data_IF_186432433608
#
_entry.id   IF_186432433608
#
_cell.length_a   1.000
_cell.length_b   1.000
_cell.length_c   1.000
_cell.angle_alpha   90.00
_cell.angle_beta   90.00
_cell.angle_gamma   90.00
#
_symmetry.space_group_name_H-M   'P 1'
#
loop_
_entity.id
_entity.type
_entity.pdbx_description
1 polymer ?
#
# COMPACT_ATOMS: atom_id res chain seq x y z
N UNK A 1 5.70 -4.15 5.72
CA UNK A 1 5.47 -4.75 6.69
C UNK A 1 4.71 -4.21 7.76
N UNK A 2 3.59 -4.77 8.29
CA UNK A 2 2.11 -3.97 8.93
C UNK A 2 2.76 -4.64 10.28
N UNK A 3 2.12 -3.36 10.89
CA UNK A 3 1.83 -3.31 12.94
C UNK A 3 0.60 -3.40 13.33
N UNK A 4 0.95 -3.92 14.41
CA UNK A 4 -0.95 -3.85 15.19
C UNK A 4 -0.85 -3.03 16.55
N UNK A 5 -0.67 -1.64 16.58
CA UNK A 5 -0.51 -1.33 18.12
C UNK A 5 -1.79 -1.81 18.63
N UNK A 6 -1.75 -1.57 20.13
CA UNK A 6 -2.81 -1.98 21.25
C UNK A 6 -3.96 -1.50 20.72
N UNK A 7 -3.44 0.29 20.26
CA UNK A 7 -5.14 1.20 20.06
C UNK A 7 -5.72 0.46 19.12
N UNK A 8 -4.93 -0.64 17.98
CA UNK A 8 -6.16 -1.02 16.90
C UNK A 8 -6.39 -2.48 17.61
N UNK A 9 -5.87 -3.05 18.05
CA UNK A 9 -6.59 -4.41 18.75
C UNK A 9 -7.69 -4.33 19.29
N UNK A 10 -7.47 -3.34 20.42
CA UNK A 10 -8.74 -2.44 21.39
C UNK A 10 -10.19 -2.21 20.30
N UNK A 11 -9.46 -1.35 19.05
CA UNK A 11 -10.64 -1.14 18.13
C UNK A 11 -11.23 -2.63 17.23
N UNK A 12 -10.53 -3.22 16.73
CA UNK A 12 -10.86 -4.42 16.11
C UNK A 12 -12.13 -5.17 17.25
N UNK A 13 -11.45 -5.48 18.37
CA UNK A 13 -12.70 -6.07 19.31
C UNK A 13 -13.73 -5.15 19.95
N UNK A 14 -13.81 -4.05 19.89
CA UNK A 14 -14.69 -3.14 19.87
C UNK A 14 -15.89 -3.15 18.92
N UNK A 15 -15.69 -2.99 17.58
CA UNK A 15 -16.19 -3.36 16.65
C UNK A 15 -16.44 -4.82 16.37
N UNK A 16 -16.06 -5.70 17.42
CA UNK A 16 -16.54 -7.11 16.81
C UNK A 16 -15.90 -8.14 15.71
N UNK A 17 -14.83 -7.01 15.34
CA UNK A 17 -13.98 -7.69 14.15
C UNK A 17 -12.90 -8.86 14.65
N UNK A 18 -13.09 -9.59 14.51
CA UNK A 18 -12.74 -11.26 14.94
C UNK A 18 -12.25 -11.51 14.54
N UNK A 19 -12.43 -11.84 12.60
CA UNK A 19 -11.98 -12.32 11.49
C UNK A 19 -12.50 -10.74 10.37
N UNK A 20 -11.65 -9.72 10.09
CA UNK A 20 -12.18 -9.00 9.55
C UNK A 20 -11.42 -9.37 7.50
N UNK A 21 -10.28 -9.85 7.79
CA UNK A 21 -10.22 -10.18 6.00
C UNK A 21 -10.39 -11.64 5.61
N UNK A 22 -11.53 -12.41 6.90
CA UNK A 22 -11.48 -13.87 6.55
C UNK A 22 -10.66 -14.29 7.76
N UNK A 23 -9.98 -14.35 8.18
CA UNK A 23 -8.59 -14.65 9.33
C UNK A 23 -8.67 -13.27 10.29
N UNK A 24 -8.75 -14.38 11.32
CA UNK A 24 -7.98 -13.47 12.98
C UNK A 24 -6.84 -12.24 12.44
N UNK A 25 -6.87 -11.26 12.94
CA UNK A 25 -5.78 -10.48 13.30
C UNK A 25 -4.44 -11.31 13.95
N UNK A 26 -3.48 -11.10 13.14
CA UNK A 26 -2.32 -11.83 13.61
C UNK A 26 -1.57 -11.06 14.88
N UNK A 27 -0.82 -11.92 15.67
CA UNK A 27 -0.27 -11.80 17.06
C UNK A 27 0.74 -10.60 16.63
N UNK A 28 0.95 -9.05 17.25
CA UNK A 28 2.67 -8.42 16.67
C UNK A 28 2.56 -7.71 18.46
N UNK A 29 4.09 -7.88 18.16
CA UNK A 29 4.54 -6.83 19.30
C UNK A 29 5.56 -6.26 19.12
N UNK A 30 6.47 -5.30 19.55
CA UNK A 30 7.82 -4.53 18.79
C UNK A 30 9.19 -6.22 18.93
N UNK A 31 8.81 -7.07 19.67
CA UNK A 31 10.06 -7.84 20.06
C UNK A 31 9.76 -8.80 18.55
N UNK A 32 8.58 -9.41 18.20
CA UNK A 32 8.09 -9.81 17.32
C UNK A 32 8.76 -9.21 16.13
N UNK A 33 8.59 -8.14 16.07
CA UNK A 33 9.16 -7.35 14.52
C UNK A 33 10.56 -7.16 14.60
N UNK A 34 11.29 -7.04 15.74
CA UNK A 34 12.34 -7.15 15.64
C UNK A 34 12.90 -8.28 15.04
N UNK A 35 12.39 -9.59 15.70
CA UNK A 35 12.70 -10.86 15.39
C UNK A 35 12.35 -11.30 13.78
N UNK A 36 11.18 -10.78 13.12
CA UNK A 36 10.76 -11.04 11.91
C UNK A 36 11.71 -10.26 11.22
N UNK A 37 12.45 -8.93 11.06
CA UNK A 37 13.53 -8.47 10.70
C UNK A 37 14.46 -8.81 10.38
N UNK A 38 14.81 -9.43 11.55
CA UNK A 38 16.52 -10.05 11.49
C UNK A 38 16.04 -11.68 10.94
N UNK A 39 15.02 -12.19 10.61
CA UNK A 39 14.80 -13.66 9.80
C UNK A 39 14.67 -13.33 8.65
N UNK A 40 14.17 -12.15 8.06
CA UNK A 40 14.20 -11.63 7.15
C UNK A 40 15.48 -10.96 6.31
N UNK A 41 16.07 -10.46 7.38
CA UNK A 41 17.63 -9.61 6.61
C UNK A 41 17.54 -8.39 6.58
N UNK A 42 16.08 -7.75 7.02
CA UNK A 42 15.47 -6.81 6.96
C UNK A 42 16.41 -5.13 7.77
N UNK A 43 16.69 -4.50 7.23
CA UNK A 43 17.41 -3.77 7.55
C UNK A 43 16.54 -2.39 8.12
N UNK A 44 16.17 -1.83 7.82
CA UNK A 44 15.02 -0.43 7.60
C UNK A 44 13.24 -1.12 7.39
N UNK A 45 12.28 -0.83 8.16
CA UNK A 45 11.02 -1.43 7.64
C UNK A 45 10.01 -0.38 7.99
N UNK A 46 9.35 -0.14 6.70
CA UNK A 46 7.77 1.02 6.81
C UNK A 46 6.99 0.11 7.17
N UNK A 47 6.33 0.55 8.28
CA UNK A 47 5.14 0.21 9.21
C UNK A 47 3.78 0.78 8.31
N UNK A 48 2.66 -0.11 8.36
CA UNK A 48 1.56 0.49 8.37
C UNK A 48 0.28 -0.32 8.44
N UNK A 49 -0.90 0.31 9.13
CA UNK A 49 -2.05 -0.65 9.37
C UNK A 49 -2.36 -1.49 8.16
N UNK A 50 -2.87 -2.50 7.65
CA UNK A 50 -3.13 -3.19 7.19
C UNK A 50 -5.20 -2.91 7.23
N UNK A 51 -5.45 -3.42 6.37
CA UNK A 51 -7.38 -3.72 6.62
C UNK A 51 -7.48 -4.64 7.80
N UNK A 52 -9.13 -3.65 8.38
CA UNK A 52 -9.96 -2.63 7.86
C UNK A 52 -9.42 -1.21 7.94
N UNK A 53 -9.49 -0.38 7.31
CA UNK A 53 -9.57 0.95 7.38
C UNK A 53 -10.42 1.72 8.80
N UNK A 54 -9.77 2.71 9.25
CA UNK A 54 -10.27 2.72 11.05
C UNK A 54 -11.59 3.48 11.21
N UNK A 55 -12.20 3.63 9.43
CA UNK A 55 -13.19 4.32 9.78
C UNK A 55 -15.05 3.66 10.07
N UNK A 56 -14.88 4.06 11.09
CA UNK A 56 -16.35 3.49 12.37
C UNK A 56 -17.74 3.94 11.67
N UNK A 57 -18.17 5.02 10.63
CA UNK A 57 -19.00 5.35 10.51
C UNK A 57 -19.08 6.66 11.38
N UNK A 58 -18.63 6.66 12.36
CA UNK A 58 -18.80 8.01 13.65
C UNK A 58 -17.48 9.35 13.15
N UNK A 59 -17.43 10.27 13.11
CA UNK A 59 -16.71 10.71 12.30
C UNK A 59 -15.47 11.64 13.41
N UNK A 60 -16.55 11.42 14.68
CA UNK A 60 -15.18 11.69 15.87
C UNK A 60 -14.52 11.04 16.09
N UNK A 61 -15.11 9.45 16.67
CA UNK A 61 -14.28 8.08 16.68
C UNK A 61 -13.22 7.76 15.59
N UNK A 62 -13.42 7.31 14.54
CA UNK A 62 -12.18 7.63 13.49
C UNK A 62 -11.66 8.53 13.54
N UNK A 63 -11.17 9.78 13.55
CA UNK A 63 -10.52 10.81 13.69
C UNK A 63 -9.71 10.31 15.13
N UNK A 64 -10.32 10.49 16.41
CA UNK A 64 -9.24 10.16 17.53
C UNK A 64 -8.98 8.32 17.56
N UNK A 65 -9.72 7.77 16.89
CA UNK A 65 -8.60 6.17 16.41
C UNK A 65 -7.08 6.87 15.41
N UNK A 66 -7.45 7.09 14.35
CA UNK A 66 -6.49 7.54 13.90
C UNK A 66 -5.37 7.97 14.54
N UNK A 67 -5.65 8.89 15.24
CA UNK A 67 -4.78 10.00 15.74
C UNK A 67 -4.06 9.14 16.63
N UNK A 68 -5.07 8.21 17.59
CA UNK A 68 -4.39 7.25 18.61
C UNK A 68 -2.93 6.34 18.09
N UNK A 69 -3.52 5.59 16.65
CA UNK A 69 -2.70 4.75 16.35
C UNK A 69 -1.32 5.47 15.00
N UNK A 70 -1.76 6.47 15.20
CA UNK A 70 -0.85 7.31 14.51
C UNK A 70 0.46 7.97 15.17
N UNK A 71 -0.02 7.94 16.85
CA UNK A 71 0.74 8.48 18.07
C UNK A 71 1.49 7.32 18.16
N UNK A 72 1.25 6.28 18.58
CA UNK A 72 1.46 5.07 18.79
C UNK A 72 2.52 4.52 17.72
N UNK A 73 2.27 4.83 16.76
CA UNK A 73 3.21 4.47 15.57
C UNK A 73 4.79 5.08 15.79
N UNK A 74 4.46 6.32 15.90
CA UNK A 74 5.56 7.43 16.30
C UNK A 74 6.36 7.18 17.31
N UNK A 75 5.94 6.78 18.40
CA UNK A 75 6.48 6.00 19.99
C UNK A 75 7.14 4.43 19.63
N UNK A 76 6.91 3.46 18.78
CA UNK A 76 7.30 2.68 18.12
C UNK A 76 8.75 2.95 17.34
N UNK A 77 8.55 4.15 16.27
CA UNK A 77 9.58 4.41 15.90
C UNK A 77 10.41 4.50 16.80
N UNK A 78 10.18 5.49 17.40
CA UNK A 78 10.99 6.34 18.19
C UNK A 78 11.70 5.47 19.61
N UNK A 79 11.46 3.97 19.26
CA UNK A 79 12.18 2.72 20.07
C UNK A 79 13.32 2.42 19.37
N UNK A 80 13.50 2.42 17.38
CA UNK A 80 14.24 1.30 17.13
C UNK A 80 14.51 2.68 15.86
N UNK A 81 14.46 3.85 15.77
CA UNK A 81 14.44 5.38 14.80
C UNK A 81 15.69 4.79 13.38
N UNK A 82 16.38 4.27 13.69
CA UNK A 82 17.28 3.72 12.49
C UNK A 82 17.23 2.57 11.94
N UNK A 83 16.09 1.90 12.23
CA UNK A 83 15.64 0.29 11.73
C UNK A 83 13.99 0.48 11.46
N UNK A 84 13.23 1.30 11.78
CA UNK A 84 11.71 2.03 11.80
C UNK A 84 11.56 2.84 11.17
N UNK A 85 10.39 3.06 10.21
CA UNK A 85 9.17 4.62 9.62
C UNK A 85 7.97 3.84 9.72
N UNK A 86 7.24 4.89 10.06
CA UNK A 86 6.21 4.47 9.66
C UNK A 86 4.72 4.99 8.58
N UNK A 87 4.08 4.83 7.90
CA UNK A 87 3.17 5.26 7.16
C UNK A 87 1.77 5.73 8.09
N UNK A 88 1.72 7.23 8.41
CA UNK A 88 0.02 7.24 8.80
C UNK A 88 -1.32 6.98 8.15
N UNK A 89 -1.92 6.24 9.10
CA UNK A 89 -3.63 5.88 8.84
C UNK A 89 -4.03 7.35 8.58
N UNK A 90 -5.02 7.25 7.54
CA UNK A 90 -6.06 8.61 7.64
C UNK A 90 -7.26 8.53 7.47
N UNK A 91 -8.04 8.53 8.49
CA UNK A 91 -9.86 8.92 8.77
C UNK A 91 -10.53 8.81 7.62
N UNK A 92 -10.29 8.94 6.13
CA UNK A 92 -11.20 8.86 5.25
C UNK A 92 -12.40 8.24 5.36
N UNK A 93 -13.50 8.31 4.87
CA UNK A 93 -13.69 8.95 3.81
C UNK A 93 -13.56 10.91 4.35
N UNK A 94 -13.23 11.43 5.82
CA UNK A 94 -13.34 12.80 5.92
C UNK A 94 -12.41 13.39 5.81
N UNK A 95 -12.34 13.94 4.44
CA UNK A 95 -11.12 14.23 3.59
C UNK A 95 -10.93 15.83 4.09
N UNK A 96 -11.66 16.34 5.33
CA UNK A 96 -10.96 17.66 5.67
C UNK A 96 -9.73 17.35 7.22
N UNK A 97 -10.37 16.18 7.49
CA UNK A 97 -10.07 15.64 8.83
C UNK A 97 -8.58 14.77 8.58
N UNK A 98 -8.54 14.46 7.22
CA UNK A 98 -7.67 13.23 6.77
C UNK A 98 -6.34 14.16 6.23
N UNK A 99 -6.66 15.13 5.51
CA UNK A 99 -5.55 16.44 5.74
C UNK A 99 -5.01 17.15 6.88
N UNK A 100 -6.31 17.44 7.47
CA UNK A 100 -5.24 17.98 9.04
C UNK A 100 -3.94 16.78 9.59
N UNK A 101 -5.20 15.39 9.94
CA UNK A 101 -4.32 14.40 10.05
C UNK A 101 -2.57 14.08 9.29
N UNK A 102 -3.04 13.85 8.09
CA UNK A 102 -1.41 13.88 7.18
C UNK A 102 -0.70 15.09 7.25
N UNK A 103 -0.99 16.37 7.99
CA UNK A 103 0.01 17.23 7.95
C UNK A 103 0.72 16.96 9.12
N UNK A 104 -0.14 16.45 10.75
CA UNK A 104 -0.05 16.42 11.59
C UNK A 104 1.24 15.30 11.89
N UNK A 105 0.80 14.16 11.16
CA UNK A 105 1.72 13.11 10.79
C UNK A 105 2.88 13.40 10.22
N UNK A 106 2.86 14.21 9.14
CA UNK A 106 4.64 14.57 8.08
C UNK A 106 4.74 15.16 8.66
N UNK A 107 4.52 16.41 9.47
CA UNK A 107 5.29 17.83 10.14
C UNK A 107 5.99 17.20 11.46
N UNK A 108 4.67 16.86 12.29
CA UNK A 108 5.07 16.83 13.64
C UNK A 108 5.46 15.30 14.06
N UNK A 109 4.81 14.37 13.41
CA UNK A 109 5.46 12.80 14.00
C UNK A 109 6.09 12.53 12.93
N UNK A 110 6.83 12.85 11.86
CA UNK A 110 7.51 12.50 11.00
C UNK A 110 7.37 10.95 10.31
N UNK A 111 6.20 11.22 10.14
CA UNK A 111 5.80 9.77 9.13
C UNK A 111 6.63 9.86 7.92
N UNK A 112 6.86 8.55 6.96
CA UNK A 112 8.02 8.67 6.07
C UNK A 112 6.91 9.07 5.03
N UNK A 113 5.70 8.37 5.13
CA UNK A 113 4.63 8.85 3.75
C UNK A 113 2.99 8.55 4.56
N UNK A 114 2.31 8.20 3.68
CA UNK A 114 0.61 7.55 4.17
C UNK A 114 0.52 6.15 3.52
N UNK A 115 -0.39 5.69 4.11
CA UNK A 115 -1.19 4.41 3.39
C UNK A 115 -2.47 4.59 3.34
N UNK A 116 -2.90 4.20 2.25
CA UNK A 116 -4.40 4.48 1.78
C UNK A 116 -5.10 3.17 1.55
N UNK A 117 -6.25 2.56 1.71
CA UNK A 117 -6.92 1.59 1.45
C UNK A 117 -7.55 1.91 -0.25
N UNK A 118 -7.87 0.91 -0.78
CA UNK A 118 -8.30 0.84 -2.50
C UNK A 118 -9.52 1.89 -1.59
N UNK A 119 -9.93 1.34 -1.16
CA UNK A 119 -11.91 2.59 -0.73
C UNK A 119 -12.38 2.48 1.05
N UNK A 120 -12.88 3.16 0.79
CA UNK A 120 -13.48 3.72 2.05
C UNK A 120 -15.23 3.62 1.98
N UNK A 121 -16.08 2.25 2.75
CA UNK A 121 -17.41 2.59 2.03
C UNK A 121 -17.57 2.81 0.77
N UNK A 122 -16.96 2.15 -0.11
CA UNK A 122 -17.34 2.91 -1.89
C UNK A 122 -16.58 3.90 -2.12
N UNK A 123 -15.93 4.66 -1.63
CA UNK A 123 -15.08 5.58 -1.93
C UNK A 123 -13.42 5.45 -2.29
N UNK A 124 -13.66 4.91 -3.89
CA UNK A 124 -12.44 4.69 -4.30
C UNK A 124 -11.54 5.51 -4.35
N UNK A 125 -10.06 4.88 -4.20
CA UNK A 125 -8.81 5.98 -4.42
C UNK A 125 -9.06 6.51 -6.10
N UNK A 126 -9.15 7.81 -6.41
CA UNK A 126 -9.37 8.55 -7.55
C UNK A 126 -11.07 9.18 -7.70
N UNK A 127 -12.16 8.92 -6.63
CA UNK A 127 -12.88 9.77 -6.58
C UNK A 127 -12.84 10.94 -6.49
N UNK A 128 -12.93 11.99 -7.05
CA UNK A 128 -13.04 13.66 -6.87
C UNK A 128 -13.26 14.16 -5.84
N UNK A 129 -13.95 13.32 -4.73
CA UNK A 129 -14.39 13.62 -3.35
C UNK A 129 -13.00 13.65 -2.29
N UNK A 130 -11.63 13.01 -3.32
CA UNK A 130 -10.91 12.62 -2.64
C UNK A 130 -9.42 13.93 -2.89
N UNK A 131 -10.64 14.83 -3.90
CA UNK A 131 -9.01 15.65 -4.77
C UNK A 131 -8.33 16.83 -4.00
N UNK A 132 -8.74 17.36 -2.96
CA UNK A 132 -8.29 17.69 -1.83
C UNK A 132 -7.42 17.53 -1.26
N UNK A 133 -7.08 16.26 -0.40
CA UNK A 133 -6.33 15.58 -0.48
C UNK A 133 -5.21 14.70 -1.45
N UNK A 134 -5.41 14.94 -2.32
CA UNK A 134 -4.26 14.30 -3.27
C UNK A 134 -3.84 15.55 -3.40
N UNK A 135 -4.26 16.81 -3.77
CA UNK A 135 -3.51 18.08 -4.01
C UNK A 135 -2.52 18.35 -2.48
N UNK A 136 -2.79 18.21 -1.64
CA UNK A 136 -1.87 18.16 -0.36
C UNK A 136 -1.21 17.14 -0.12
N UNK A 137 -1.33 15.75 -0.50
CA UNK A 137 -0.03 15.27 -0.72
C UNK A 137 0.78 15.04 -1.71
N UNK A 138 0.19 15.68 -3.17
CA UNK A 138 1.06 16.39 -4.41
C UNK A 138 1.88 17.04 -3.94
N UNK A 139 1.74 18.24 -3.14
CA UNK A 139 2.30 19.31 -2.78
C UNK A 139 3.05 19.06 -2.40
N UNK A 140 3.13 18.03 -1.20
CA UNK A 140 4.78 17.59 -0.53
C UNK A 140 5.53 16.26 -1.53
N UNK A 141 4.81 16.14 -2.59
CA UNK A 141 5.49 15.08 -2.67
C UNK A 141 5.75 13.32 -2.03
N UNK A 142 4.47 13.33 -1.57
CA UNK A 142 4.69 12.36 -0.63
C UNK A 142 4.60 10.83 -0.89
N UNK A 143 5.23 10.20 -0.15
CA UNK A 143 5.12 8.44 -0.50
C UNK A 143 3.63 8.12 0.57
N UNK A 144 3.13 7.15 -0.53
CA UNK A 144 1.36 7.10 -0.63
C UNK A 144 1.70 5.74 -1.02
N UNK A 145 1.30 4.70 0.05
CA UNK A 145 1.38 3.41 0.06
C UNK A 145 0.20 2.89 -0.25
N UNK A 146 -0.93 2.13 -1.65
CA UNK A 146 -1.85 1.69 -1.59
C UNK A 146 -2.17 -0.03 -0.73
N UNK A 147 -3.06 0.15 0.07
CA UNK A 147 -3.36 -1.32 0.51
C UNK A 147 -4.76 -1.62 0.11
N UNK A 148 -5.08 -2.70 -0.51
CA UNK A 148 -6.69 -3.26 -0.32
C UNK A 148 -7.32 -3.80 0.71
N UNK A 149 -8.52 -3.43 0.83
CA UNK A 149 -9.67 -3.49 1.84
C UNK A 149 -10.53 -4.13 0.88
N UNK A 150 -11.63 -4.89 1.98
CA UNK A 150 -12.71 -5.73 1.48
C UNK A 150 -13.57 -4.71 0.39
N UNK A 151 -14.19 -5.19 -1.00
CA UNK A 151 -15.14 -4.55 -1.85
C UNK A 151 -16.23 -3.64 -0.88
N UNK A 152 -16.61 -3.14 -1.51
CA UNK A 152 -17.67 -1.88 -0.78
C UNK A 152 -19.08 -2.59 -0.47
N UNK A 153 -19.26 -3.74 -1.53
CA UNK A 153 -20.44 -4.50 -2.04
C UNK A 153 -19.98 -5.80 -2.36
N UNK A 154 -19.98 -7.09 -1.61
CA UNK A 154 -19.81 -8.24 -1.82
C UNK A 154 -20.73 -8.77 -2.65
N UNK A 155 -20.75 -9.93 -3.72
CA UNK A 155 -21.78 -10.59 -4.24
C UNK A 155 -22.31 -11.52 -3.44
N UNK A 156 -23.62 -11.27 -3.01
CA UNK A 156 -23.61 -12.84 -1.89
C UNK A 156 -23.68 -14.19 -2.81
N UNK A 157 -23.47 -15.12 -1.64
CA UNK A 157 -23.48 -16.83 -2.49
C UNK A 157 -22.17 -17.29 -3.42
N UNK A 158 -21.34 -16.25 -3.24
CA UNK A 158 -20.12 -16.35 -3.79
C UNK A 158 -18.45 -16.04 -3.71
N UNK A 159 -17.84 -17.06 -3.29
CA UNK A 159 -16.68 -17.13 -3.17
C UNK A 159 -16.66 -16.62 -1.56
N UNK A 160 -17.57 -16.92 -0.63
CA UNK A 160 -17.28 -16.82 0.53
C UNK A 160 -16.81 -17.15 1.82
N UNK A 161 -16.34 -18.38 1.35
CA UNK A 161 -15.51 -19.63 1.62
C UNK A 161 -13.81 -18.92 1.22
N UNK A 162 -13.90 -18.00 0.49
CA UNK A 162 -12.27 -17.56 0.06
C UNK A 162 -11.94 -16.41 0.86
N UNK A 163 -10.49 -16.43 1.66
CA UNK A 163 -10.30 -15.37 2.08
C UNK A 163 -10.22 -14.32 1.53
N UNK A 164 -10.70 -12.97 1.46
CA UNK A 164 -10.46 -11.86 0.60
C UNK A 164 -8.97 -11.74 0.39
N UNK A 165 -7.63 -11.64 0.74
CA UNK A 165 -6.19 -11.70 0.41
C UNK A 165 -6.25 -12.31 -0.72
N UNK A 166 -7.10 -13.52 -0.86
CA UNK A 166 -7.00 -14.75 -1.99
C UNK A 166 -7.32 -14.37 -3.00
N UNK A 167 -8.00 -13.62 -3.15
CA UNK A 167 -8.97 -13.04 -4.72
C UNK A 167 -9.24 -11.36 -4.89
N UNK A 168 -10.39 -10.89 -3.79
CA UNK A 168 -10.79 -9.79 -3.32
C UNK A 168 -9.69 -8.58 -3.64
N UNK A 169 -8.29 -8.79 -2.87
CA UNK A 169 -7.44 -7.93 -2.40
C UNK A 169 -6.88 -7.56 -3.82
N UNK A 170 -6.91 -8.59 -5.13
CA UNK A 170 -5.78 -8.45 -5.78
C UNK A 170 -7.12 -7.58 -7.23
N UNK A 171 -8.36 -8.11 -6.88
CA UNK A 171 -9.31 -7.40 -7.55
C UNK A 171 -9.79 -5.45 -7.37
N UNK A 172 -9.28 -5.54 -5.83
CA UNK A 172 -9.56 -3.83 -5.46
C UNK A 172 -8.71 -3.24 -5.56
N UNK A 173 -7.15 -4.06 -5.92
CA UNK A 173 -6.10 -3.28 -6.28
C UNK A 173 -6.50 -2.79 -7.67
N UNK A 174 -6.33 -3.58 -8.40
CA UNK A 174 -6.96 -3.52 -9.90
C UNK A 174 -8.21 -2.77 -10.02
N UNK A 175 -9.10 -2.35 -9.40
CA UNK A 175 -10.28 -1.63 -9.68
C UNK A 175 -10.04 -0.05 -9.00
N UNK A 176 -9.40 -0.24 -7.84
CA UNK A 176 -8.49 1.19 -7.69
C UNK A 176 -7.88 1.97 -8.50
N UNK A 177 -6.44 1.22 -8.89
CA UNK A 177 -5.74 1.92 -9.86
C UNK A 177 -6.28 2.24 -11.47
N UNK A 178 -7.65 1.52 -11.69
CA UNK A 178 -8.29 1.79 -12.86
C UNK A 178 -9.34 3.01 -12.81
N UNK A 179 -9.37 3.08 -11.22
CA UNK A 179 -10.46 4.34 -11.27
C UNK A 179 -9.67 5.73 -10.72
N UNK A 180 -8.38 5.37 -10.54
CA UNK A 180 -7.33 6.34 -10.57
C UNK A 180 -6.70 6.87 -11.85
N UNK A 181 -6.71 6.19 -12.55
CA UNK A 181 -6.46 6.29 -14.68
C UNK A 181 -7.34 6.93 -15.07
N UNK A 182 -8.72 6.48 -14.92
CA UNK A 182 -9.83 7.11 -15.53
C UNK A 182 -10.27 8.14 -15.32
N UNK A 183 -10.03 8.99 -13.94
CA UNK A 183 -9.71 10.27 -13.51
C UNK A 183 -8.77 10.63 -12.91
N UNK A 184 -7.76 10.38 -14.08
CA UNK A 184 -6.70 11.50 -13.98
C UNK A 184 -5.43 11.85 -12.97
N UNK A 185 -5.65 11.15 -12.21
CA UNK A 185 -5.04 10.83 -10.86
C UNK A 185 -4.02 11.21 -11.12
N UNK A 186 -3.11 10.17 -11.45
CA UNK A 186 -1.56 10.58 -11.77
C UNK A 186 -1.19 11.29 -12.86
N UNK A 187 -2.05 12.28 -13.82
CA UNK A 187 -1.76 13.14 -14.65
C UNK A 187 -1.73 14.95 -13.76
N UNK A 188 -2.68 14.67 -12.77
CA UNK A 188 -3.66 15.66 -12.21
C UNK A 188 -2.59 15.98 -10.64
N UNK A 189 -2.15 14.64 -9.90
CA UNK A 189 -1.08 14.83 -9.01
C UNK A 189 0.30 14.50 -9.44
N UNK A 190 0.99 14.29 -10.03
CA UNK A 190 2.08 13.90 -10.34
C UNK A 190 3.24 13.67 -9.61
N UNK A 191 3.04 14.31 -8.30
CA UNK A 191 4.42 13.98 -7.32
C UNK A 191 4.19 13.43 -6.42
N UNK A 192 2.60 12.81 -5.99
CA UNK A 192 2.62 11.77 -5.56
C UNK A 192 3.35 10.68 -5.71
N UNK A 193 4.30 9.74 -4.77
CA UNK A 193 4.80 8.73 -5.00
C UNK A 193 3.89 7.21 -4.46
N UNK A 194 3.41 7.12 -5.52
CA UNK A 194 2.50 5.47 -5.48
C UNK A 194 2.85 4.46 -5.00
N UNK A 195 2.85 3.56 -4.39
CA UNK A 195 3.10 2.29 -4.25
C UNK A 195 1.84 1.50 -4.07
N UNK A 196 2.18 0.40 -5.17
CA UNK A 196 0.88 -0.30 -5.79
C UNK A 196 1.52 -2.17 -5.38
N UNK A 197 0.69 -2.51 -4.26
CA UNK A 197 0.61 -3.54 -3.80
C UNK A 197 0.90 -4.65 -4.46
N UNK A 198 1.53 -6.01 -4.29
CA UNK A 198 1.23 -7.51 -4.75
C UNK A 198 1.58 -6.98 -6.46
N UNK A 199 2.84 -6.75 -6.99
CA UNK A 199 3.24 -6.45 -8.19
C UNK A 199 2.37 -6.10 -9.21
N UNK A 200 1.31 -5.06 -8.17
CA UNK A 200 0.41 -4.56 -9.09
C UNK A 200 -0.93 -5.75 -9.65
N UNK A 201 -0.98 -6.35 -8.73
CA UNK A 201 -2.01 -7.34 -8.61
C UNK A 201 -2.51 -7.87 -10.08
N UNK A 202 -3.69 -7.96 -11.03
CA UNK A 202 -3.92 -8.18 -12.16
C UNK A 202 -3.18 -7.29 -13.37
N UNK A 203 -3.26 -5.40 -12.79
CA UNK A 203 -2.48 -4.83 -13.75
C UNK A 203 -1.87 -5.14 -15.37
N UNK A 204 -0.98 -6.26 -14.89
CA UNK A 204 -0.63 -6.23 -16.02
C UNK A 204 -0.73 -7.09 -17.10
N UNK A 205 -1.84 -8.52 -16.36
CA UNK A 205 -2.60 -8.79 -16.92
C UNK A 205 -3.21 -8.45 -17.97
N UNK A 206 -4.07 -7.18 -17.48
CA UNK A 206 -5.14 -6.67 -18.44
C UNK A 206 -4.87 -4.88 -18.90
N UNK A 207 -3.73 -4.85 -18.68
CA UNK A 207 -2.94 -3.74 -19.37
C UNK A 207 -3.32 -3.37 -20.88
N UNK A 208 -2.93 -4.81 -22.12
CA UNK A 208 -3.26 -4.55 -23.14
C UNK A 208 -4.82 -4.21 -23.46
N UNK A 209 -5.40 -4.90 -22.75
CA UNK A 209 -7.39 -5.00 -22.95
C UNK A 209 -7.31 -4.07 -22.68
N UNK A 210 -6.89 -2.85 -21.43
CA UNK A 210 -7.47 -1.14 -20.87
C UNK A 210 -7.16 -0.84 -22.26
N UNK A 211 -5.74 -1.14 -22.16
CA UNK A 211 -5.47 0.28 -23.94
C UNK A 211 -6.31 0.30 -24.68
N UNK A 212 -6.84 -1.01 -25.27
CA UNK A 212 -6.75 -1.57 -26.93
C UNK A 212 -9.10 -0.85 -26.06
N UNK A 213 -8.95 -0.53 -25.25
CA UNK A 213 -10.51 -0.36 -24.71
C UNK A 213 -10.66 1.45 -24.65
N UNK A 214 -9.16 2.20 -24.20
CA UNK A 214 -9.25 3.36 -23.99
C UNK A 214 -9.01 3.72 -25.32
N UNK A 215 -8.08 3.38 -26.38
CA UNK A 215 -7.92 3.87 -27.68
C UNK A 215 -9.73 3.96 -28.35
N UNK A 216 -10.76 2.60 -28.30
CA UNK A 216 -11.59 3.00 -28.16
C UNK A 216 -12.59 4.29 -28.10
N UNK A 217 -12.27 4.15 -26.48
CA UNK A 217 -13.03 5.60 -26.35
C UNK A 217 -12.71 6.79 -26.44
N UNK A 218 -11.56 6.71 -26.96
CA UNK A 218 -10.91 7.96 -27.54
C UNK A 218 -11.80 8.33 -28.48
N UNK A 219 -11.71 7.77 -29.32
CA UNK A 219 -12.56 7.94 -30.73
C UNK A 219 -13.67 8.40 -30.42
N UNK A 220 -14.33 7.99 -29.41
CA UNK A 220 -15.75 8.65 -29.37
C UNK A 220 -15.93 9.69 -28.14
N UNK A 221 -14.67 10.07 -27.63
CA UNK A 221 -14.51 11.15 -26.86
C UNK A 221 -13.11 11.70 -26.81
N UNK A 222 -12.69 12.90 -27.71
CA UNK A 222 -11.73 13.41 -27.89
C UNK A 222 -10.69 13.46 -26.52
N UNK A 223 -11.31 13.97 -25.35
CA UNK A 223 -10.82 14.64 -24.25
C UNK A 223 -10.76 13.88 -23.39
N UNK A 224 -10.66 12.20 -23.34
CA UNK A 224 -10.66 11.25 -22.99
C UNK A 224 -8.93 11.01 -22.63
N UNK A 225 -8.20 10.88 -21.48
CA UNK A 225 -6.45 10.97 -21.71
C UNK A 225 -6.36 9.65 -21.12
N UNK A 226 -6.73 8.55 -20.41
CA UNK A 226 -6.08 7.33 -19.43
C UNK A 226 -5.71 6.78 -20.72
N UNK A 227 -4.19 6.93 -20.04
CA UNK A 227 -2.97 5.86 -20.71
C UNK A 227 -2.73 5.15 -20.10
N UNK A 228 -3.11 3.91 -19.46
CA UNK A 228 -3.01 3.17 -18.43
C UNK A 228 -1.58 2.31 -18.24
N UNK A 229 -0.74 2.54 -19.45
CA UNK A 229 0.49 2.42 -19.46
C UNK A 229 1.57 3.14 -18.75
N UNK A 230 1.32 4.52 -19.45
CA UNK A 230 2.02 5.63 -18.51
C UNK A 230 1.78 5.46 -17.07
N UNK A 231 0.33 5.46 -16.92
CA UNK A 231 0.03 5.21 -15.04
C UNK A 231 0.81 4.50 -14.43
N UNK A 232 0.50 3.07 -15.25
CA UNK A 232 1.46 1.84 -14.34
C UNK A 232 2.93 1.97 -14.30
N UNK A 233 3.83 3.13 -15.72
CA UNK A 233 5.06 3.59 -15.95
C UNK A 233 5.63 4.27 -14.42
N UNK A 234 4.11 5.10 -14.36
CA UNK A 234 5.05 6.28 -13.03
C UNK A 234 4.79 5.63 -11.90
N UNK A 235 3.53 4.73 -11.79
CA UNK A 235 3.86 4.06 -9.86
C UNK A 235 4.93 3.03 -9.98
N UNK A 236 4.75 2.77 -8.53
CA UNK A 236 6.16 2.04 -7.89
C UNK A 236 5.32 0.68 -7.00
N UNK A 237 5.73 -1.01 -7.28
CA UNK A 237 5.35 -1.92 -6.63
C UNK A 237 6.27 -2.52 -5.84
N UNK A 238 5.45 -3.43 -5.07
CA UNK A 238 5.92 -4.05 -3.98
C UNK A 238 6.20 -5.56 -4.04
N UNK A 239 6.71 -6.14 -4.26
CA UNK A 239 6.83 -7.62 -4.25
C UNK A 239 6.36 -8.40 -2.93
N UNK A 240 5.41 -7.96 -2.30
CA UNK A 240 4.56 -8.49 -1.48
C UNK A 240 3.98 -10.18 -2.08
N UNK A 241 3.26 -10.52 -1.48
CA UNK A 241 2.37 -12.36 -2.22
C UNK A 241 3.33 -12.74 -2.30
N UNK A 242 2.91 -13.96 -3.38
CA UNK A 242 3.96 -15.20 -4.00
C UNK A 242 3.92 -14.82 -5.26
N UNK A 243 4.85 -13.89 -5.66
CA UNK A 243 4.83 -12.34 -6.91
C UNK A 243 6.45 -12.66 -7.94
N UNK A 244 7.19 -13.93 -7.61
CA UNK A 244 8.04 -14.09 -8.10
C UNK A 244 7.73 -15.16 -9.72
N UNK A 245 6.89 -15.92 -9.39
CA UNK A 245 7.02 -16.98 -10.25
C UNK A 245 6.50 -16.36 -11.67
N UNK A 246 5.14 -15.46 -11.45
CA UNK A 246 4.45 -15.18 -12.70
C UNK A 246 4.46 -13.76 -12.99
N UNK A 247 4.21 -13.27 -11.93
CA UNK A 247 3.60 -11.44 -11.27
C UNK A 247 4.52 -10.84 -12.10
N UNK A 248 5.78 -10.99 -11.13
CA UNK A 248 7.50 -10.05 -11.53
C UNK A 248 7.72 -10.30 -13.05
N UNK A 249 7.73 -11.22 -13.73
CA UNK A 249 7.76 -11.48 -15.18
C UNK A 249 6.88 -10.31 -16.26
N UNK A 250 5.50 -10.83 -15.31
CA UNK A 250 4.20 -9.75 -16.45
C UNK A 250 5.00 -8.03 -16.05
N UNK A 251 5.03 -7.77 -14.79
CA UNK A 251 5.22 -6.44 -14.48
C UNK A 251 6.18 -6.17 -14.94
N UNK A 252 7.35 -6.80 -15.43
CA UNK A 252 8.73 -6.53 -15.92
C UNK A 252 8.47 -5.78 -17.38
N UNK A 253 7.40 -6.14 -17.98
CA UNK A 253 7.18 -6.20 -19.24
C UNK A 253 6.20 -4.71 -19.71
N UNK A 254 5.83 -3.91 -18.62
CA UNK A 254 5.05 -2.74 -18.82
C UNK A 254 5.72 -1.72 -17.57
N UNK A 255 7.14 -2.09 -16.45
CA UNK A 255 7.63 -0.87 -15.64
C UNK A 255 8.92 -1.76 -15.67
N UNK A 256 9.70 -0.27 -15.61
CA UNK A 256 11.25 -0.72 -15.64
C UNK A 256 11.33 -1.41 -13.57
N UNK A 257 12.69 -2.14 -13.67
CA UNK A 257 13.15 -2.69 -12.36
C UNK A 257 13.45 -1.54 -11.23
N UNK A 258 13.51 -0.44 -11.87
CA UNK A 258 13.80 0.75 -10.64
C UNK A 258 12.48 0.87 -9.92
N UNK A 259 11.31 0.68 -10.71
CA UNK A 259 10.03 0.70 -9.40
C UNK A 259 9.50 -0.38 -8.48
N UNK A 260 10.63 -1.18 -8.90
CA UNK A 260 10.05 -2.59 -7.86
C UNK A 260 10.51 -2.60 -5.97
N UNK A 261 10.34 -2.81 -5.50
CA UNK A 261 10.54 -3.01 -3.63
C UNK A 261 10.32 -4.03 -3.44
N UNK A 262 10.98 -4.55 -2.46
CA UNK A 262 10.87 -5.35 -1.74
C UNK A 262 9.48 -5.08 -0.48
N UNK A 263 8.85 -5.99 -0.49
CA UNK A 263 7.39 -5.96 0.65
C UNK A 263 7.29 -7.66 1.08
N UNK A 264 7.25 -7.55 2.43
CA UNK A 264 7.12 -8.79 3.12
C UNK A 264 5.27 -9.19 2.99
N UNK A 265 4.44 -8.12 3.73
CA UNK A 265 3.25 -8.18 4.06
C UNK A 265 3.46 -9.46 5.56
N UNK A 266 4.45 -9.47 6.35
CA UNK A 266 4.37 -9.75 7.65
C UNK A 266 3.46 -8.98 8.05
N UNK A 267 2.85 -9.39 9.76
CA UNK A 267 2.33 -10.80 9.92
C UNK A 267 1.52 -11.27 9.61
N UNK A 268 0.35 -10.47 8.50
CA UNK A 268 -0.53 -11.52 7.94
C UNK A 268 0.07 -12.61 7.08
N UNK A 269 1.36 -12.74 5.95
CA UNK A 269 1.65 -13.69 5.39
C UNK A 269 2.60 -14.17 6.48
N UNK A 270 2.49 -15.05 7.16
CA UNK A 270 3.17 -16.37 7.98
C UNK A 270 4.99 -15.73 7.70
N UNK A 271 5.62 -15.66 8.63
CA UNK A 271 6.99 -15.66 8.56
C UNK A 271 8.03 -16.51 7.24
N UNK A 272 8.02 -17.57 7.85
CA UNK A 272 7.93 -18.85 6.94
C UNK A 272 8.06 -18.48 5.12
N UNK A 273 6.62 -18.68 5.07
CA UNK A 273 6.39 -18.04 3.60
C UNK A 273 6.72 -16.84 3.31
N UNK A 274 7.21 -16.08 3.87
CA UNK A 274 8.09 -14.70 3.79
C UNK A 274 9.67 -14.86 3.69
N UNK A 275 10.23 -15.67 4.14
CA UNK A 275 11.18 -16.32 3.76
C UNK A 275 11.28 -17.00 2.54
N UNK A 276 10.20 -17.60 2.40
CA UNK A 276 10.74 -18.63 0.88
C UNK A 276 10.84 -17.72 -0.31
N UNK A 277 9.55 -16.36 0.06
CA UNK A 277 9.78 -15.52 -1.21
C UNK A 277 10.64 -14.33 -1.24
N UNK A 278 11.27 -14.31 -0.25
CA UNK A 278 12.56 -13.91 -0.52
C UNK A 278 13.64 -14.46 -0.74
N UNK A 279 13.84 -15.32 -0.98
CA UNK A 279 14.76 -16.54 -1.42
C UNK A 279 14.46 -16.67 -2.82
N UNK A 280 12.88 -17.01 -3.07
CA UNK A 280 12.89 -17.15 -4.33
C UNK A 280 13.10 -15.61 -5.29
N UNK A 281 12.94 -14.65 -4.85
CA UNK A 281 13.28 -13.01 -5.14
C UNK A 281 14.60 -13.41 -5.49
N UNK A 282 15.82 -13.63 -4.66
CA UNK A 282 16.99 -13.77 -4.63
C UNK A 282 17.92 -14.64 -5.67
N UNK A 283 16.81 -15.98 -5.81
CA UNK A 283 17.42 -16.85 -6.94
C UNK A 283 16.67 -16.68 -7.97
N UNK A 284 16.12 -15.87 -8.03
CA UNK A 284 15.00 -15.92 -9.60
C UNK A 284 16.45 -15.64 -11.10
N UNK A 285 16.36 -15.94 -12.20
CA UNK A 285 16.58 -15.72 -13.13
C UNK A 285 15.94 -14.65 -14.11
N UNK A 286 15.07 -13.77 -13.65
CA UNK A 286 14.29 -13.25 -14.14
C UNK A 286 14.99 -11.45 -14.19
N UNK A 287 15.87 -11.57 -13.33
CA UNK A 287 16.62 -9.97 -12.71
C UNK A 287 18.02 -10.62 -12.54
N UNK A 288 18.71 -9.72 -13.04
CA UNK A 288 20.93 -10.03 -12.74
C UNK A 288 20.61 -9.44 -11.33
N UNK A 289 21.60 -9.69 -11.01
CA UNK A 289 22.08 -9.61 -9.14
C UNK A 289 22.39 -7.59 -8.85
N UNK A 290 22.69 -7.28 -9.76
CA UNK A 290 22.14 -5.69 -9.80
C UNK A 290 21.04 -5.56 -9.97
N UNK A 291 19.79 -5.56 -10.47
CA UNK A 291 18.65 -5.38 -10.56
C UNK A 291 17.99 -5.89 -9.06
N UNK A 292 18.39 -7.44 -8.69
CA UNK A 292 18.29 -7.85 -7.36
C UNK A 292 18.13 -6.90 -6.08
N UNK A 293 19.50 -6.33 -6.14
CA UNK A 293 20.35 -5.45 -5.03
C UNK A 293 19.33 -4.23 -5.29
N UNK A 294 19.00 -3.78 -6.63
CA UNK A 294 18.11 -2.58 -6.29
C UNK A 294 16.60 -2.59 -5.80
N UNK A 295 15.84 -3.78 -6.47
CA UNK A 295 14.80 -4.33 -5.38
C UNK A 295 14.62 -4.06 -4.19
N UNK A 296 15.55 -4.77 -3.15
CA UNK A 296 15.63 -5.41 -1.82
C UNK A 296 16.29 -4.26 -1.36
N UNK A 297 16.63 -3.16 -2.04
CA UNK A 297 17.29 -2.04 -1.16
C UNK A 297 17.63 -0.85 -2.29
N UNK A 298 17.82 -0.52 -3.10
CA UNK A 298 18.76 0.31 -4.06
C UNK A 298 17.81 1.53 -4.77
N UNK A 299 16.36 0.92 -4.93
CA UNK A 299 15.42 1.67 -5.26
C UNK A 299 14.17 2.57 -3.57
N UNK A 300 14.65 1.75 -2.96
CA UNK A 300 14.03 2.50 -1.25
C UNK A 300 14.92 3.14 -1.50
N UNK A 301 15.97 2.82 -1.79
CA UNK A 301 17.28 4.31 -1.17
C UNK A 301 16.98 5.26 -2.33
N UNK A 302 16.94 4.77 -3.40
CA UNK A 302 16.48 6.18 -4.10
C UNK A 302 15.39 6.95 -3.94
N UNK A 303 14.24 6.81 -3.77
CA UNK A 303 12.83 6.68 -3.37
C UNK A 303 12.88 7.60 -2.09
N UNK A 304 13.42 7.49 -1.22
CA UNK A 304 13.53 8.03 0.29
C UNK A 304 15.05 8.67 0.86
N UNK A 305 15.66 9.84 -0.12
CA UNK A 305 16.60 9.92 0.19
C UNK A 305 17.26 9.91 1.81
N UNK A 306 16.22 10.58 2.63
CA UNK A 306 16.59 10.82 4.04
C UNK A 306 16.49 9.47 4.78
N UNK A 307 16.25 8.38 4.53
CA UNK A 307 16.40 6.88 4.76
C UNK A 307 18.11 6.42 4.94
N UNK A 308 18.44 6.79 4.18
CA UNK A 308 20.72 6.84 4.03
C UNK A 308 20.48 7.65 5.46
N UNK A 309 20.47 8.92 5.88
CA UNK A 309 20.65 9.13 6.99
C UNK A 309 20.45 8.66 8.45
N UNK A 310 19.27 7.61 8.23
CA UNK A 310 18.74 7.03 9.70
C UNK A 310 19.05 5.97 9.96
N UNK A 311 20.08 5.01 9.27
CA UNK A 311 20.15 3.93 8.55
C UNK A 311 21.68 3.99 8.84
N UNK A 312 22.46 5.30 8.75
CA UNK A 312 23.62 5.10 9.58
C UNK A 312 24.22 6.25 10.40
N UNK A 313 23.01 6.42 11.02
CA UNK A 313 23.12 7.14 12.53
C UNK A 313 23.10 6.51 13.70
#
# INVERSE_FOLDING_TARGET
MHYLPKVYYDFLEEEGLYCPDGFPAPEWDEAWQQEAMTELCISYALLSISSPSVFTGNKFRSRELARKINEEGAQIVSHAPGNLGFLATLPLPLVHSSIFEARYCLDELHADGVGLMTNYGGVYLGDRRLDELMAELDGRGALTVMHPTQPAVMVPDVNEEIPLPAFEYFVETTRAFLNMAQNDTFTLYPNIRWVVPHMGAFLSILADRFESFALMLRFADSDRRADIMEDMAHAYYDAAGFSEQKQLEMLLRNVDESHLFYGSDTPYTDITACVGQAEALEQTAKLTDAQKQKLFTGNALALLPKLKERIHA
#
